data_IF_740265241047
#
_entry.id   IF_740265241047
#
_cell.length_a   1.000
_cell.length_b   1.000
_cell.length_c   1.000
_cell.angle_alpha   90.00
_cell.angle_beta   90.00
_cell.angle_gamma   90.00
#
_symmetry.space_group_name_H-M   'P 1'
#
loop_
_entity.id
_entity.type
_entity.pdbx_description
1 polymer ?
#
# COMPACT_ATOMS: atom_id res chain seq x y z
N UNK A 1 3.24 -4.12 -4.45
CA UNK A 1 1.68 -4.58 -5.02
C UNK A 1 1.41 -5.43 -3.63
N UNK A 2 -0.03 -5.08 -2.73
CA UNK A 2 -0.08 -5.85 -1.94
C UNK A 2 -1.73 -6.26 -1.68
N UNK A 3 -2.23 -7.27 -1.28
CA UNK A 3 -3.87 -7.71 -0.45
C UNK A 3 -4.41 -6.72 0.29
N UNK A 4 -5.60 -6.79 0.09
CA UNK A 4 -6.15 -6.20 1.61
C UNK A 4 -6.67 -7.34 2.28
N UNK A 5 -5.53 -7.27 3.38
CA UNK A 5 -5.75 -8.45 4.59
C UNK A 5 -4.82 -8.29 5.39
N UNK A 6 -4.82 -9.11 6.49
CA UNK A 6 -3.90 -9.16 7.56
C UNK A 6 -3.12 -8.50 7.69
N UNK A 7 -1.89 -8.81 6.60
CA UNK A 7 -0.62 -8.16 6.23
C UNK A 7 -0.87 -6.62 6.23
N UNK A 8 -1.43 -6.43 5.20
CA UNK A 8 -1.35 -4.79 4.82
C UNK A 8 -1.20 -3.91 5.66
N UNK A 9 -1.89 -3.84 7.05
CA UNK A 9 -1.59 -2.72 7.87
C UNK A 9 -0.45 -2.30 8.84
N UNK A 10 0.90 -3.96 8.93
CA UNK A 10 2.16 -4.03 9.21
C UNK A 10 3.04 -3.94 7.67
N UNK A 11 2.41 -4.08 6.90
CA UNK A 11 3.39 -3.66 5.53
C UNK A 11 3.24 -1.82 5.50
N UNK A 12 2.01 -1.38 5.75
CA UNK A 12 1.73 -0.16 5.64
C UNK A 12 2.87 0.59 6.30
N UNK A 13 2.78 0.07 8.01
CA UNK A 13 3.19 0.94 8.76
C UNK A 13 4.77 0.85 8.54
N UNK A 14 5.66 -0.30 8.62
CA UNK A 14 6.87 -0.14 7.63
C UNK A 14 6.80 0.81 6.44
N UNK A 15 6.19 1.17 5.65
CA UNK A 15 6.23 1.70 4.96
C UNK A 15 6.01 3.38 5.45
N UNK A 16 5.45 3.51 6.21
CA UNK A 16 5.31 5.07 6.55
C UNK A 16 6.53 5.23 7.82
N UNK A 17 7.17 4.09 8.32
CA UNK A 17 8.41 4.27 8.61
C UNK A 17 9.48 4.85 8.14
N UNK A 18 9.59 4.30 6.76
CA UNK A 18 11.05 4.41 6.23
C UNK A 18 10.30 5.51 4.87
N UNK A 19 9.06 5.82 4.13
CA UNK A 19 9.00 6.86 3.72
C UNK A 19 8.09 7.87 4.19
N UNK A 20 8.29 9.07 3.12
CA UNK A 20 7.58 10.53 4.33
C UNK A 20 5.83 10.70 4.08
N UNK A 21 5.80 10.09 2.98
CA UNK A 21 4.35 10.14 2.10
C UNK A 21 4.41 8.58 1.24
N UNK A 22 2.87 8.01 2.39
CA UNK A 22 2.81 6.73 1.82
C UNK A 22 1.25 6.09 1.40
N UNK A 23 1.01 6.40 -0.16
CA UNK A 23 -0.48 6.42 -0.73
C UNK A 23 -0.76 4.60 -0.93
N UNK A 24 -2.20 4.48 -0.51
CA UNK A 24 -2.50 3.16 -1.23
C UNK A 24 -3.88 3.76 -2.40
N UNK A 25 -3.47 2.95 -3.35
CA UNK A 25 -4.24 3.36 -4.68
C UNK A 25 -4.79 1.72 -5.06
N UNK A 26 -6.12 1.88 -5.25
CA UNK A 26 -6.84 0.80 -5.97
C UNK A 26 -6.58 0.67 -7.27
N UNK A 27 -6.44 0.10 -8.41
CA UNK A 27 -6.76 0.12 -9.51
C UNK A 27 -8.35 -0.38 -10.21
N UNK A 28 -8.58 0.98 -11.11
CA UNK A 28 -10.13 0.44 -11.50
C UNK A 28 -10.46 -0.86 -12.02
N UNK A 29 -9.40 -1.06 -12.46
CA UNK A 29 -9.41 -2.56 -13.39
C UNK A 29 -9.24 -3.86 -12.70
N UNK A 30 -8.93 -3.10 -10.85
CA UNK A 30 -9.31 -4.61 -10.50
C UNK A 30 -10.69 -4.66 -10.31
N UNK A 31 -11.21 -6.14 -10.44
CA UNK A 31 -12.72 -6.77 -10.81
C UNK A 31 -12.72 -6.27 -8.90
N UNK A 32 -13.99 -6.29 -9.05
CA UNK A 32 -14.77 -5.73 -7.54
C UNK A 32 -14.83 -6.56 -6.42
N UNK A 33 -14.31 -8.20 -6.97
CA UNK A 33 -13.79 -9.68 -6.25
C UNK A 33 -12.39 -9.08 -5.76
N UNK A 34 -11.86 -8.60 -6.48
CA UNK A 34 -10.05 -8.33 -5.83
C UNK A 34 -9.58 -7.69 -4.78
N UNK A 35 -9.13 -7.87 -3.54
CA UNK A 35 -8.47 -6.91 -2.82
C UNK A 35 -6.85 -6.73 -3.13
N UNK A 36 -7.06 -6.33 -4.39
CA UNK A 36 -5.61 -5.91 -5.04
C UNK A 36 -5.39 -4.48 -4.46
N UNK A 37 -4.32 -4.12 -3.58
CA UNK A 37 -4.28 -2.26 -3.70
C UNK A 37 -2.89 -2.26 -3.39
N UNK A 38 -2.30 -1.20 -4.33
CA UNK A 38 -0.88 -0.61 -4.45
C UNK A 38 -0.87 0.31 -3.71
N UNK A 39 0.49 0.08 -3.05
CA UNK A 39 1.40 0.56 -1.80
C UNK A 39 1.92 1.79 -2.68
N UNK A 40 2.54 2.80 -2.70
CA UNK A 40 3.15 3.63 -3.16
C UNK A 40 3.96 4.88 -2.14
N UNK A 41 5.33 4.23 -1.95
CA UNK A 41 5.93 5.35 -0.60
C UNK A 41 6.99 5.98 -1.68
N UNK A 42 6.71 7.71 -1.59
CA UNK A 42 7.19 9.11 -1.98
C UNK A 42 8.04 9.58 -0.81
N UNK A 43 9.03 10.05 -1.18
CA UNK A 43 10.07 10.84 -0.31
C UNK A 43 10.90 9.99 0.60
N UNK A 44 11.42 8.79 0.16
CA UNK A 44 12.04 7.99 0.93
C UNK A 44 13.46 8.46 2.35
N UNK A 45 12.60 8.16 3.37
CA UNK A 45 13.55 8.53 4.55
C UNK A 45 14.68 8.10 4.85
N UNK A 46 16.23 8.91 4.61
CA UNK A 46 17.16 8.58 4.88
C UNK A 46 17.36 8.12 6.57
#
# INVERSE_FOLDING_TARGET
>A
KVFQGADFENFYKKMKHHFMVVRSLKPKSSNKKSNEIYLIGLKKKY
#
